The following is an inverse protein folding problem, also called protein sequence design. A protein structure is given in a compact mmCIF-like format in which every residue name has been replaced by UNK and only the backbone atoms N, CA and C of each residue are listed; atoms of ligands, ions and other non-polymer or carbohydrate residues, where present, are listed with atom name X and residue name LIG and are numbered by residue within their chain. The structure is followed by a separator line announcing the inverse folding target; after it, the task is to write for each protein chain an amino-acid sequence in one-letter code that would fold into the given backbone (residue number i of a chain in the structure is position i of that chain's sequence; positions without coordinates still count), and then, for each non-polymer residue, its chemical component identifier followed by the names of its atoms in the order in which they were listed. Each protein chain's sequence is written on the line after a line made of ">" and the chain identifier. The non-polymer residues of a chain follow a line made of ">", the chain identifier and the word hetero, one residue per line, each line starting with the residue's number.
data_IF_100217898258
#
_entry.id   IF_100217898258
#
_cell.length_a   1.000
_cell.length_b   1.000
_cell.length_c   1.000
_cell.angle_alpha   90.00
_cell.angle_beta   90.00
_cell.angle_gamma   90.00
#
_symmetry.space_group_name_H-M   'P 1'
#
loop_
_entity.id
_entity.type
_entity.pdbx_description
1 polymer ?
#
# COMPACT_ATOMS: atom_id res chain seq x y z
N UNK A 1 -48.56 5.58 -34.55
CA UNK A 1 -47.91 4.92 -33.32
C UNK A 1 -46.15 4.15 -34.18
N UNK A 2 -45.20 5.33 -34.51
CA UNK A 2 -44.11 4.26 -34.81
C UNK A 2 -43.45 4.29 -33.66
N UNK A 3 -43.08 3.19 -34.21
CA UNK A 3 -41.85 2.35 -32.48
C UNK A 3 -40.78 2.91 -33.45
N UNK A 4 -39.79 3.88 -33.17
CA UNK A 4 -38.61 3.60 -33.47
C UNK A 4 -37.93 2.62 -32.71
N UNK A 5 -37.17 1.96 -33.87
CA UNK A 5 -36.37 0.76 -33.77
C UNK A 5 -35.11 1.34 -33.67
N UNK A 6 -34.32 1.82 -32.36
CA UNK A 6 -33.05 1.74 -32.51
C UNK A 6 -32.15 1.14 -33.01
N UNK A 7 -31.17 1.36 -33.83
CA UNK A 7 -30.23 0.53 -34.90
C UNK A 7 -29.25 -0.40 -33.52
N UNK A 8 -29.17 -1.36 -33.64
CA UNK A 8 -28.83 -2.75 -32.59
C UNK A 8 -27.22 -2.02 -32.14
N UNK A 9 -26.41 -1.59 -33.15
CA UNK A 9 -25.14 -1.18 -32.88
C UNK A 9 -24.58 0.54 -32.20
N UNK A 10 -26.06 1.19 -32.47
CA UNK A 10 -26.39 1.91 -31.22
C UNK A 10 -26.48 2.17 -29.75
N UNK A 11 -27.51 0.77 -29.79
CA UNK A 11 -27.31 0.27 -28.53
C UNK A 11 -26.08 -0.45 -27.73
N UNK A 12 -25.57 -1.53 -28.51
CA UNK A 12 -24.16 -1.98 -28.18
C UNK A 12 -23.11 -0.77 -27.97
N UNK A 13 -23.06 0.02 -28.37
CA UNK A 13 -22.11 1.04 -28.49
C UNK A 13 -22.48 2.09 -26.94
N UNK A 14 -23.95 2.23 -26.52
CA UNK A 14 -24.42 2.66 -25.46
C UNK A 14 -24.08 1.85 -24.31
N UNK A 15 -24.43 0.41 -24.53
CA UNK A 15 -24.14 -0.46 -23.22
C UNK A 15 -22.29 -0.60 -23.31
N UNK A 16 -21.30 -0.62 -24.39
CA UNK A 16 -19.87 -0.30 -23.93
C UNK A 16 -19.42 1.03 -23.26
N UNK A 17 -20.28 2.06 -23.41
CA UNK A 17 -20.27 3.73 -22.44
C UNK A 17 -20.20 3.32 -21.04
N UNK A 18 -21.68 2.59 -21.13
CA UNK A 18 -21.87 2.66 -19.70
C UNK A 18 -21.30 1.56 -18.89
N UNK A 19 -20.76 0.48 -19.60
CA UNK A 19 -19.61 -0.51 -18.92
C UNK A 19 -18.68 0.23 -18.65
N UNK A 20 -17.85 0.80 -19.32
CA UNK A 20 -16.51 1.61 -19.41
C UNK A 20 -16.92 2.39 -18.25
N UNK A 21 -17.69 3.30 -18.12
CA UNK A 21 -18.35 4.57 -17.24
C UNK A 21 -18.19 3.85 -15.65
N UNK A 22 -19.32 2.54 -15.57
CA UNK A 22 -19.72 1.55 -14.55
C UNK A 22 -18.33 1.35 -13.79
N UNK A 23 -17.21 0.86 -14.79
CA UNK A 23 -15.74 0.45 -14.30
C UNK A 23 -15.01 1.29 -13.89
N UNK A 24 -14.94 2.61 -14.36
CA UNK A 24 -14.03 3.69 -13.71
C UNK A 24 -14.22 4.35 -12.64
N UNK A 25 -16.51 4.37 -12.51
CA UNK A 25 -16.48 4.89 -11.31
C UNK A 25 -16.67 3.92 -10.30
N UNK A 26 -16.16 2.59 -10.58
CA UNK A 26 -16.01 1.30 -9.30
C UNK A 26 -14.28 1.39 -9.52
N UNK A 27 -13.49 2.19 -10.11
CA UNK A 27 -12.02 2.26 -9.78
C UNK A 27 -11.62 3.27 -9.41
N UNK A 28 -12.24 4.51 -9.01
CA UNK A 28 -12.68 5.66 -8.79
C UNK A 28 -12.75 5.44 -7.28
N UNK A 29 -14.42 4.98 -7.22
CA UNK A 29 -14.43 4.24 -5.41
C UNK A 29 -13.43 3.19 -5.06
N UNK A 30 -12.83 2.49 -5.73
CA UNK A 30 -11.85 1.97 -4.48
C UNK A 30 -10.69 2.62 -4.50
N UNK A 31 -10.12 3.48 -5.52
CA UNK A 31 -8.58 4.34 -5.21
C UNK A 31 -9.15 5.13 -4.12
N UNK A 32 -10.42 5.86 -3.79
CA UNK A 32 -10.93 7.18 -2.72
C UNK A 32 -11.34 5.96 -1.66
N UNK A 33 -12.09 5.05 -1.45
CA UNK A 33 -12.31 3.87 -0.07
C UNK A 33 -10.68 3.89 0.41
N UNK A 34 -9.75 3.49 -0.87
CA UNK A 34 -8.38 3.25 -0.42
C UNK A 34 -7.81 4.80 0.30
N UNK A 35 -7.97 5.81 -0.57
CA UNK A 35 -7.05 6.99 0.51
C UNK A 35 -7.48 7.18 1.81
N UNK A 36 -9.20 6.80 2.02
CA UNK A 36 -10.28 7.09 3.02
C UNK A 36 -9.25 6.21 4.17
N UNK A 37 -9.06 4.74 4.00
CA UNK A 37 -8.64 3.90 4.76
C UNK A 37 -7.28 4.04 5.35
N UNK A 38 -6.68 4.94 3.95
CA UNK A 38 -5.41 5.41 4.47
C UNK A 38 -4.66 6.57 5.36
N UNK A 39 -5.99 7.70 5.67
CA UNK A 39 -6.03 8.08 6.69
C UNK A 39 -6.15 7.30 8.16
N UNK A 40 -4.98 6.50 8.10
CA UNK A 40 -4.41 5.93 9.72
C UNK A 40 -4.36 7.44 10.47
N UNK A 41 -4.61 7.65 11.63
CA UNK A 41 -5.44 8.87 12.48
C UNK A 41 -4.13 9.75 12.49
N UNK A 42 -3.98 11.17 12.57
CA UNK A 42 -3.30 11.60 12.76
C UNK A 42 -2.08 11.83 14.00
N UNK A 43 -1.60 10.69 13.57
CA UNK A 43 -0.52 10.15 14.52
C UNK A 43 0.57 11.29 14.20
N UNK A 44 1.28 11.97 14.80
CA UNK A 44 2.50 13.09 14.40
C UNK A 44 3.92 11.80 14.20
N UNK A 45 4.46 12.18 13.31
CA UNK A 45 5.11 10.89 13.15
C UNK A 45 6.42 10.82 13.67
N UNK A 46 6.56 12.75 14.45
CA UNK A 46 7.97 12.92 15.29
C UNK A 46 7.60 12.81 17.04
N UNK A 47 6.31 12.14 17.24
CA UNK A 47 5.54 11.76 18.91
C UNK A 47 6.39 11.23 19.59
N UNK A 48 7.02 9.54 18.58
CA UNK A 48 7.61 8.92 19.91
C UNK A 48 8.85 8.99 19.68
N UNK A 49 9.85 10.06 18.82
CA UNK A 49 10.77 10.07 19.22
C UNK A 49 11.51 11.53 19.65
N UNK A 50 10.25 12.12 19.81
CA UNK A 50 10.29 13.32 21.07
C UNK A 50 10.12 12.69 22.39
N UNK A 51 8.99 12.38 22.64
CA UNK A 51 8.78 10.86 24.04
C UNK A 51 10.39 10.38 24.83
N UNK A 52 10.94 9.85 23.30
CA UNK A 52 12.38 9.09 23.86
C UNK A 52 13.55 9.97 23.87
N UNK A 53 13.52 11.18 23.51
CA UNK A 53 14.83 12.18 23.68
C UNK A 53 14.33 13.05 25.08
N UNK A 54 13.14 13.41 25.44
CA UNK A 54 13.20 14.64 26.19
C UNK A 54 11.96 13.85 27.38
N UNK A 55 11.15 13.00 27.10
CA UNK A 55 10.45 12.46 28.23
C UNK A 55 9.41 12.72 27.41
N UNK A 56 7.94 13.08 28.35
CA UNK A 56 5.89 13.46 27.30
C UNK A 56 6.16 14.66 26.96
N UNK A 57 5.20 14.79 26.30
CA UNK A 57 5.44 16.11 25.11
C UNK A 57 5.28 17.51 25.26
N UNK A 58 4.53 17.18 26.70
CA UNK A 58 3.48 18.03 27.27
C UNK A 58 4.81 19.33 27.90
N UNK A 59 6.03 20.01 27.50
CA UNK A 59 6.46 20.89 27.88
C UNK A 59 7.61 21.41 26.63
N UNK A 60 7.69 20.92 25.54
CA UNK A 60 8.77 21.51 24.48
C UNK A 60 8.10 22.82 23.73
N UNK A 61 8.23 23.86 24.29
CA UNK A 61 7.57 25.33 23.95
C UNK A 61 9.02 25.99 23.03
N UNK A 62 10.52 25.24 23.33
CA UNK A 62 11.37 26.05 22.22
C UNK A 62 11.81 24.72 21.70
N UNK A 63 12.35 25.75 20.05
CA UNK A 63 12.46 25.21 18.84
C UNK A 63 14.00 23.97 19.56
N UNK A 64 14.18 22.90 18.76
CA UNK A 64 15.38 22.26 19.01
C UNK A 64 16.28 22.34 18.42
N UNK A 65 17.28 22.69 19.18
CA UNK A 65 18.74 22.57 18.36
C UNK A 65 18.91 21.73 17.55
N UNK A 66 20.15 22.47 16.48
CA UNK A 66 20.40 22.00 15.14
C UNK A 66 20.60 20.61 15.30
N UNK A 67 21.61 20.34 16.35
CA UNK A 67 21.85 18.88 16.62
C UNK A 67 20.73 18.01 16.70
N UNK A 68 19.66 18.24 17.90
CA UNK A 68 18.71 17.39 17.94
C UNK A 68 17.74 17.09 17.08
N UNK A 69 17.67 18.20 16.11
CA UNK A 69 16.45 18.26 14.67
C UNK A 69 17.08 17.15 14.56
N UNK A 70 18.63 17.43 13.64
CA UNK A 70 18.83 16.58 13.02
C UNK A 70 18.74 14.88 13.38
N UNK A 71 19.18 14.77 14.54
CA UNK A 71 18.81 13.30 14.90
C UNK A 71 17.86 12.78 15.06
N UNK A 72 16.93 13.61 15.68
CA UNK A 72 15.42 13.04 15.36
C UNK A 72 14.82 12.77 13.98
N UNK A 73 15.15 13.49 12.93
CA UNK A 73 14.71 14.14 11.60
C UNK A 73 15.23 12.30 10.89
N UNK A 74 16.64 12.20 10.85
CA UNK A 74 17.13 10.89 10.83
C UNK A 74 16.61 9.63 11.32
N UNK A 75 16.72 9.47 12.90
CA UNK A 75 16.15 8.50 13.57
C UNK A 75 14.32 8.26 12.93
N UNK A 76 13.58 9.82 12.49
CA UNK A 76 12.31 9.12 11.50
C UNK A 76 12.15 8.99 10.50
N UNK A 77 13.21 8.99 9.52
CA UNK A 77 13.39 8.95 8.47
C UNK A 77 14.12 6.95 8.00
N UNK A 78 14.80 7.19 8.75
CA UNK A 78 15.78 5.82 8.90
C UNK A 78 14.61 4.76 9.64
N UNK A 79 13.47 5.23 10.58
CA UNK A 79 13.08 4.24 11.33
C UNK A 79 11.54 3.87 9.81
N UNK A 80 11.52 4.85 9.50
CA UNK A 80 10.29 4.56 7.71
C UNK A 80 10.50 3.67 6.85
N UNK A 81 11.78 3.82 6.60
CA UNK A 81 12.87 2.92 5.31
C UNK A 81 12.97 1.55 6.03
N UNK A 82 13.35 1.38 7.11
CA UNK A 82 13.49 0.08 7.96
C UNK A 82 12.11 -0.48 8.27
N UNK A 83 10.70 0.09 8.69
CA UNK A 83 9.91 -0.22 8.81
C UNK A 83 9.27 -0.89 7.16
N UNK A 84 9.20 -0.04 6.17
CA UNK A 84 8.66 -0.13 4.92
C UNK A 84 9.11 -1.55 4.14
N UNK A 85 10.62 -1.55 4.33
CA UNK A 85 11.44 -3.00 3.60
C UNK A 85 11.00 -3.86 4.40
N UNK A 86 10.94 -4.19 5.74
CA UNK A 86 10.87 -5.14 7.09
C UNK A 86 9.02 -5.54 6.37
N UNK A 87 8.12 -4.92 6.32
CA UNK A 87 7.15 -5.34 5.57
C UNK A 87 6.93 -6.04 4.32
N UNK A 88 8.04 -5.20 3.08
CA UNK A 88 8.05 -5.91 2.43
C UNK A 88 8.51 -7.57 2.37
N UNK A 89 9.19 -7.16 2.63
CA UNK A 89 10.12 -9.00 2.93
C UNK A 89 9.28 -9.79 4.05
N UNK A 90 8.44 -9.31 4.60
CA UNK A 90 7.59 -10.46 5.46
C UNK A 90 6.05 -10.67 4.60
N UNK A 91 6.35 -9.61 3.69
CA UNK A 91 4.89 -10.25 2.97
C UNK A 91 5.04 -11.04 1.72
N UNK A 92 6.55 -10.56 0.79
CA UNK A 92 6.75 -11.35 -0.13
C UNK A 92 7.53 -12.97 0.13
N UNK A 93 8.16 -13.25 1.58
CA UNK A 93 8.38 -14.67 2.33
C UNK A 93 7.51 -14.87 1.88
N UNK A 94 5.81 -14.80 2.45
CA UNK A 94 5.08 -15.37 2.24
C UNK A 94 4.35 -15.47 1.22
N UNK A 95 4.35 -14.82 0.16
CA UNK A 95 4.17 -14.61 -1.28
C UNK A 95 4.41 -15.87 -2.06
N UNK A 96 6.29 -15.61 -1.80
CA UNK A 96 6.75 -16.58 -2.65
C UNK A 96 6.65 -18.25 -2.37
N UNK A 97 6.33 -18.18 -0.85
CA UNK A 97 5.69 -19.97 0.24
C UNK A 97 4.41 -20.35 -0.76
N UNK A 98 3.24 -19.45 -0.50
CA UNK A 98 2.44 -19.82 -0.89
C UNK A 98 1.90 -19.89 -2.13
N UNK A 99 2.96 -19.17 -3.09
CA UNK A 99 2.90 -19.09 -4.39
C UNK A 99 3.68 -20.77 -5.07
N UNK A 100 4.63 -20.85 -4.31
CA UNK A 100 4.86 -21.92 -4.66
C UNK A 100 4.63 -23.39 -4.30
N UNK A 101 3.94 -23.44 -2.89
CA UNK A 101 3.12 -24.39 -2.46
C UNK A 101 1.68 -24.85 -3.68
N UNK A 102 1.10 -23.58 -4.34
CA UNK A 102 0.02 -23.48 -5.17
C UNK A 102 0.44 -24.01 -6.35
N UNK A 103 1.67 -23.38 -6.55
CA UNK A 103 2.10 -24.01 -8.24
C UNK A 103 2.26 -24.93 -8.16
N UNK A 104 2.94 -25.83 -6.97
CA UNK A 104 3.46 -27.64 -6.70
C UNK A 104 1.82 -28.40 -7.14
N UNK A 105 0.91 -28.05 -5.75
CA UNK A 105 -0.67 -28.32 -6.31
C UNK A 105 -1.52 -28.78 -7.34
N UNK A 106 -1.20 -27.73 -7.74
CA UNK A 106 -1.59 -27.64 -9.29
C UNK A 106 -1.10 -28.60 -10.56
N UNK A 107 0.55 -28.70 -10.16
CA UNK A 107 1.19 -29.70 -11.54
C UNK A 107 1.06 -30.91 -10.93
N UNK A 108 0.75 -31.11 -9.30
CA UNK A 108 -0.05 -32.26 -9.18
C UNK A 108 -0.82 -32.69 -9.34
N UNK A 109 -2.33 -31.88 -9.30
CA UNK A 109 -3.41 -32.09 -10.13
C UNK A 109 -3.71 -32.33 -11.50
N UNK A 110 -2.54 -31.60 -12.17
CA UNK A 110 -2.68 -31.97 -13.82
C UNK A 110 -2.11 -33.42 -14.02
N UNK A 111 -0.87 -33.86 -13.16
CA UNK A 111 -0.77 -35.40 -13.36
C UNK A 111 -1.60 -36.40 -12.69
N UNK A 112 -2.38 -35.99 -11.83
CA UNK A 112 -3.31 -37.07 -11.44
C UNK A 112 -5.04 -36.90 -11.42
N UNK A 113 -5.39 -35.98 -12.25
CA UNK A 113 -6.55 -35.77 -12.52
C UNK A 113 -7.46 -36.87 -13.16
N UNK A 114 -6.98 -37.78 -14.23
CA UNK A 114 -7.48 -38.96 -14.20
C UNK A 114 -7.30 -40.21 -13.50
N UNK A 115 -7.34 -40.40 -12.60
CA UNK A 115 -6.81 -41.21 -11.44
C UNK A 115 -7.50 -40.97 -9.97
N UNK A 116 -7.96 -39.60 -10.25
CA UNK A 116 -8.16 -38.88 -9.01
C UNK A 116 -10.06 -39.48 -8.55
N UNK A 117 -10.49 -39.63 -7.46
CA UNK A 117 -12.17 -40.26 -7.05
C UNK A 117 -12.82 -38.63 -6.85
N UNK A 118 -14.14 -38.44 -6.95
CA UNK A 118 -14.93 -37.38 -7.05
C UNK A 118 -14.33 -36.75 -6.21
N UNK A 119 -14.45 -37.86 -4.56
CA UNK A 119 -14.57 -36.90 -3.67
C UNK A 119 -12.95 -36.17 -3.53
N UNK A 120 -12.38 -36.68 -3.71
CA UNK A 120 -10.42 -36.07 -3.64
C UNK A 120 -10.05 -35.63 -4.76
N UNK A 121 -10.78 -35.29 -5.55
CA UNK A 121 -11.22 -33.75 -6.37
C UNK A 121 -11.76 -32.82 -6.30
N UNK A 122 -12.59 -33.27 -5.30
CA UNK A 122 -13.95 -32.02 -4.74
C UNK A 122 -12.70 -31.03 -3.64
N UNK A 123 -12.29 -32.09 -2.74
CA UNK A 123 -11.48 -31.77 -2.00
C UNK A 123 -10.40 -31.19 -2.24
N UNK A 124 -9.55 -31.47 -3.68
CA UNK A 124 -8.52 -30.69 -4.29
C UNK A 124 -8.93 -29.20 -4.79
N UNK A 125 -10.62 -29.28 -5.00
CA UNK A 125 -10.50 -27.92 -5.53
C UNK A 125 -10.80 -26.93 -4.79
N UNK A 126 -11.77 -27.25 -3.43
CA UNK A 126 -11.85 -26.60 -1.64
C UNK A 126 -10.61 -25.93 -1.74
N UNK A 127 -9.19 -27.02 -1.25
CA UNK A 127 -8.35 -26.17 -1.03
C UNK A 127 -7.42 -25.68 -2.07
N UNK A 128 -7.85 -25.31 -3.39
CA UNK A 128 -6.93 -24.95 -4.35
C UNK A 128 -7.87 -23.68 -4.67
N UNK A 129 -8.66 -23.71 -4.03
CA UNK A 129 -9.62 -22.07 -3.92
C UNK A 129 -8.80 -21.16 -2.44
N UNK A 130 -9.20 -21.78 -1.44
CA UNK A 130 -8.30 -21.09 -0.30
C UNK A 130 -6.83 -20.49 -0.78
N UNK A 131 -5.91 -21.60 -1.00
CA UNK A 131 -4.92 -21.17 -1.27
C UNK A 131 -5.06 -20.16 -2.35
N UNK A 132 -5.20 -20.19 -3.31
CA UNK A 132 -5.31 -18.97 -4.53
C UNK A 132 -6.04 -17.79 -4.00
N UNK A 133 -6.94 -18.02 -3.28
CA UNK A 133 -7.25 -16.62 -2.42
C UNK A 133 -6.10 -15.67 -1.83
N UNK A 134 -5.40 -16.72 -1.02
CA UNK A 134 -3.99 -16.03 -0.54
C UNK A 134 -3.35 -15.86 -0.84
N UNK A 135 -3.31 -16.72 -1.81
CA UNK A 135 -1.87 -16.06 -2.86
C UNK A 135 -2.20 -14.69 -3.20
N UNK A 136 -3.06 -14.32 -4.03
CA UNK A 136 -3.80 -13.34 -4.99
C UNK A 136 -3.84 -12.41 -3.77
N UNK A 137 -4.66 -12.23 -2.27
CA UNK A 137 -4.33 -11.31 -1.35
C UNK A 137 -3.02 -10.79 -0.81
N UNK A 138 -2.24 -11.78 -0.55
CA UNK A 138 -0.59 -11.35 -0.90
C UNK A 138 0.60 -10.74 -2.05
N UNK A 139 -0.51 -10.99 -3.19
CA UNK A 139 0.13 -10.20 -4.07
C UNK A 139 -0.83 -8.80 -4.29
N UNK A 140 -2.02 -8.76 -3.80
CA UNK A 140 -2.66 -7.17 -4.08
C UNK A 140 -1.88 -6.74 -2.64
N UNK A 141 -1.34 -7.02 -1.41
CA UNK A 141 -0.56 -6.47 -0.46
C UNK A 141 0.72 -5.71 -1.20
N UNK A 142 1.39 -6.85 -1.87
CA UNK A 142 2.94 -6.32 -2.55
C UNK A 142 2.41 -5.28 -3.76
N UNK A 143 1.85 -4.87 -4.53
CA UNK A 143 0.95 -3.95 -5.33
C UNK A 143 0.94 -2.69 -4.57
N UNK A 144 0.23 -2.80 -3.40
CA UNK A 144 -0.02 -1.88 -2.48
C UNK A 144 1.18 -1.03 -2.05
N UNK A 145 2.06 -2.04 -1.67
CA UNK A 145 2.75 -1.60 -0.88
C UNK A 145 3.98 -0.72 -2.06
N UNK A 146 4.13 -1.48 -2.79
CA UNK A 146 5.05 -0.49 -3.97
C UNK A 146 4.08 0.72 -4.70
N UNK A 147 3.17 0.81 -4.70
CA UNK A 147 2.80 2.26 -5.46
C UNK A 147 2.57 3.01 -4.35
N UNK A 148 2.29 3.02 -2.71
CA UNK A 148 2.41 3.53 -1.99
C UNK A 148 3.19 3.61 -0.70
N UNK A 149 4.15 3.26 -1.06
CA UNK A 149 5.34 3.32 -0.42
C UNK A 149 6.46 4.92 -0.68
N UNK A 150 6.17 5.28 -1.76
CA UNK A 150 7.21 6.36 -2.34
C UNK A 150 5.79 7.13 -2.00
N UNK A 151 4.47 7.62 -2.31
CA UNK A 151 3.93 8.50 -1.77
C UNK A 151 4.05 9.40 -0.50
N UNK A 152 3.94 7.74 0.35
CA UNK A 152 4.03 7.94 2.04
C UNK A 152 5.23 8.54 2.49
N UNK A 153 6.34 8.38 1.80
CA UNK A 153 7.79 9.01 2.06
C UNK A 153 8.09 10.15 1.87
N UNK A 154 7.07 10.73 0.63
CA UNK A 154 7.10 12.11 0.06
C UNK A 154 6.40 12.87 1.15
N UNK A 155 5.16 12.50 1.26
CA UNK A 155 3.82 13.00 2.32
C UNK A 155 5.20 13.05 4.03
N UNK A 156 6.25 12.31 4.38
CA UNK A 156 6.82 12.19 5.41
C UNK A 156 7.55 13.52 5.18
N UNK A 157 8.47 13.56 4.06
CA UNK A 157 9.24 14.72 4.31
C UNK A 157 9.19 15.82 3.92
N UNK A 158 7.23 16.36 3.50
CA UNK A 158 6.84 17.02 3.29
C UNK A 158 6.39 17.85 4.96
N UNK A 159 5.96 16.51 5.73
CA UNK A 159 5.87 16.70 7.26
C UNK A 159 6.94 17.28 7.97
N UNK A 160 8.22 16.64 7.53
CA UNK A 160 9.42 17.23 7.92
C UNK A 160 10.01 18.10 7.55
N UNK A 161 9.98 19.08 6.05
CA UNK A 161 10.39 20.21 6.10
C UNK A 161 9.65 21.29 6.51
N UNK A 162 8.28 21.15 6.90
CA UNK A 162 7.60 22.00 7.08
C UNK A 162 7.45 22.53 8.90
N UNK A 163 8.09 21.17 9.56
CA UNK A 163 7.75 21.38 11.04
C UNK A 163 8.40 22.07 11.89
N UNK A 164 7.61 23.27 12.46
CA UNK A 164 7.63 23.79 13.24
C UNK A 164 9.26 24.01 14.30
N UNK A 165 9.69 22.81 15.03
CA UNK A 165 10.44 22.07 15.51
C UNK A 165 11.67 21.75 15.03
N UNK A 166 11.48 21.99 13.59
CA UNK A 166 12.74 21.44 12.40
C UNK A 166 13.03 22.64 11.65
N UNK A 167 12.63 24.16 12.43
CA UNK A 167 12.56 25.13 11.15
C UNK A 167 14.11 25.81 11.05
N UNK A 168 15.06 25.38 12.48
CA UNK A 168 16.38 25.91 12.31
C UNK A 168 17.30 24.36 11.58
N UNK A 169 17.10 23.35 11.39
CA UNK A 169 17.22 22.42 10.98
C UNK A 169 17.32 22.73 9.68
N UNK A 170 15.82 23.02 9.22
CA UNK A 170 15.66 22.99 7.52
C UNK A 170 16.08 24.68 6.76
N UNK A 171 16.66 25.40 7.43
CA UNK A 171 16.94 26.47 7.26
C UNK A 171 18.67 26.52 6.92
N UNK A 172 19.22 25.98 7.81
CA UNK A 172 20.51 25.39 7.45
C UNK A 172 20.50 24.14 6.24
N UNK A 173 20.33 23.57 6.24
CA UNK A 173 20.11 22.32 5.30
C UNK A 173 19.83 23.04 3.82
N UNK A 174 18.89 24.29 4.30
CA UNK A 174 18.80 25.21 2.33
C UNK A 174 19.82 25.77 2.22
N UNK A 175 20.38 25.74 2.63
CA UNK A 175 21.90 27.22 2.89
C UNK A 175 22.81 26.41 2.04
N UNK A 176 23.27 25.22 3.02
CA UNK A 176 24.04 24.10 2.22
C UNK A 176 23.75 23.65 0.60
N UNK A 177 22.40 23.37 0.28
CA UNK A 177 22.16 22.96 -0.70
C UNK A 177 21.85 24.14 -1.95
N UNK A 178 21.77 24.97 -1.87
CA UNK A 178 22.23 26.36 -2.52
C UNK A 178 23.81 26.36 -2.93
N UNK A 179 24.84 26.15 -2.19
CA UNK A 179 25.93 26.26 -2.66
C UNK A 179 26.67 25.27 -3.30
N UNK A 180 26.04 24.00 -3.30
CA UNK A 180 26.29 23.32 -4.08
C UNK A 180 25.62 22.96 -5.53
#
# INVERSE_FOLDING_TARGET
>A
INSESWPESSLESFRYDVTKTLYLFFLEKQKAEIAEREREADIDPLQPYLARMFGTPRGITQPLTVKEATIIREQCINDFRTKQLARQIIVQERFDKMNAEYKAKRLWYLANQFILTPEKEAAYFAMSAELSFQVHSLEVRLTRHQDLSAPRFRALEVYLNKHPLLKEYNRMRAYYKVKQ
#
